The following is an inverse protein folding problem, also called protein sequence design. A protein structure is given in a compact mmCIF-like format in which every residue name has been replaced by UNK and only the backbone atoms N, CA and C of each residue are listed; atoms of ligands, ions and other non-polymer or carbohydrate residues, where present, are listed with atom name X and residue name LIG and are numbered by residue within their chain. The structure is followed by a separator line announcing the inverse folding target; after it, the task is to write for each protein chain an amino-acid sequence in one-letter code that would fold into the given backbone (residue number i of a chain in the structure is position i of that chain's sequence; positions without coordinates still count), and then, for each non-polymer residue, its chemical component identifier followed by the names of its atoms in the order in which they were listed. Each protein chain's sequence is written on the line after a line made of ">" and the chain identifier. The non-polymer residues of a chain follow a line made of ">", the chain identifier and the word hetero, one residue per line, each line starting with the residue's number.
data_IF_379825587990
#
_entry.id   IF_379825587990
#
_cell.length_a   1.000
_cell.length_b   1.000
_cell.length_c   1.000
_cell.angle_alpha   90.00
_cell.angle_beta   90.00
_cell.angle_gamma   90.00
#
_symmetry.space_group_name_H-M   'P 1'
#
loop_
_entity.id
_entity.type
_entity.pdbx_description
1 polymer ?
2 non-polymer ?
#
# COMPACT_ATOMS: atom_id res chain seq x y z
N UNK A 1 8.35 0.35 -4.80
CA UNK A 1 7.60 -0.87 -5.02
C UNK A 1 6.42 -1.04 -4.05
N UNK A 2 6.21 -0.02 -3.21
CA UNK A 2 5.14 -0.05 -2.23
C UNK A 2 4.08 0.99 -2.57
N UNK A 3 2.86 0.55 -2.80
CA UNK A 3 1.76 1.45 -3.11
C UNK A 3 0.64 1.31 -2.10
N UNK A 4 0.27 2.41 -1.47
CA UNK A 4 -0.90 2.43 -0.63
C UNK A 4 -1.99 3.26 -1.32
N UNK A 5 -3.04 2.60 -1.80
CA UNK A 5 -4.14 3.31 -2.46
C UNK A 5 -4.97 4.11 -1.47
N UNK A 6 -5.20 3.54 -0.30
CA UNK A 6 -6.15 4.10 0.65
C UNK A 6 -5.46 4.67 1.88
N UNK A 7 -4.24 4.22 2.13
CA UNK A 7 -3.51 4.66 3.31
C UNK A 7 -2.95 3.46 4.07
N UNK A 8 -3.17 3.38 5.38
CA UNK A 8 -2.56 2.33 6.20
C UNK A 8 -3.46 1.11 6.26
N UNK A 9 -4.60 1.18 5.58
CA UNK A 9 -5.53 0.08 5.52
C UNK A 9 -5.07 -0.97 4.49
N UNK A 10 -4.37 -0.52 3.46
CA UNK A 10 -3.90 -1.41 2.41
C UNK A 10 -2.39 -1.17 2.16
N UNK A 11 -1.49 -2.10 2.52
CA UNK A 11 -0.08 -1.98 2.15
C UNK A 11 0.30 -3.05 1.13
N UNK A 12 0.82 -2.62 -0.01
CA UNK A 12 1.25 -3.56 -1.03
C UNK A 12 2.70 -3.26 -1.44
N UNK A 13 3.61 -4.16 -1.07
CA UNK A 13 5.00 -4.08 -1.51
C UNK A 13 5.35 -5.34 -2.28
N UNK A 14 5.64 -5.19 -3.56
CA UNK A 14 5.99 -6.33 -4.40
C UNK A 14 7.09 -5.96 -5.38
X LIG B 1 8.21 1.49 -5.54
X LIG B 1 7.20 1.28 -6.66
X LIG B 1 5.77 1.61 -6.27
X LIG B 1 4.88 1.73 -7.49
X LIG B 1 3.54 1.02 -7.29
X LIG B 1 3.72 -0.48 -7.14
X LIG B 1 2.53 -1.24 -7.71
X LIG B 1 2.39 -1.04 -9.20
X LIG B 1 8.75 2.56 -5.30
X LIG B 1 7.24 0.25 -6.97
X LIG B 1 7.49 1.91 -7.49
X LIG B 1 5.76 2.56 -5.74
X LIG B 1 5.39 0.83 -5.63
X LIG B 1 4.69 2.78 -7.69
X LIG B 1 5.38 1.28 -8.34
X LIG B 1 3.08 1.41 -6.39
X LIG B 1 2.91 1.23 -8.14
X LIG B 1 4.61 -0.77 -7.68
X LIG B 1 3.83 -0.72 -6.10
X LIG B 1 2.66 -2.29 -7.52
X LIG B 1 1.63 -0.89 -7.23
X LIG B 1 1.38 -0.69 -9.42
X LIG B 1 2.57 -1.97 -9.72
X LIG B 1 3.09 -0.29 -9.54
#
# INVERSE_FOLDING_TARGET
>A
PCKNXFWKTFTSCK
>B hetero
1 OCA C1 C2 C3 C4 C5 C6 C7 C8 O1 H21 H22 H31 H32 H41 H42 H51 H52 H61 H62 H71 H72 H81 H82 H83
#
